data_IF_869569351372
#
_entry.id   IF_869569351372
#
_cell.length_a   1.000
_cell.length_b   1.000
_cell.length_c   1.000
_cell.angle_alpha   90.00
_cell.angle_beta   90.00
_cell.angle_gamma   90.00
#
_symmetry.space_group_name_H-M   'P 1'
#
loop_
_entity.id
_entity.type
_entity.pdbx_description
1 polymer ?
#
# COMPACT_ATOMS: atom_id res chain seq x y z
N UNK A 1 -35.29 -35.14 -12.81
CA UNK A 1 -35.08 -33.68 -12.26
C UNK A 1 -33.79 -33.64 -11.86
N UNK A 2 -33.30 -31.98 -13.42
CA UNK A 2 -31.98 -31.93 -13.18
C UNK A 2 -31.67 -31.41 -12.38
N UNK A 3 -30.56 -31.47 -11.24
CA UNK A 3 -30.20 -30.39 -10.18
C UNK A 3 -29.54 -28.92 -10.92
N UNK A 4 -30.28 -28.01 -10.62
CA UNK A 4 -29.69 -26.68 -11.15
C UNK A 4 -28.22 -26.77 -10.65
N UNK A 5 -26.97 -26.38 -11.45
CA UNK A 5 -25.60 -26.12 -10.77
C UNK A 5 -26.04 -24.37 -10.16
N UNK A 6 -26.01 -24.39 -9.32
CA UNK A 6 -25.81 -22.91 -8.19
C UNK A 6 -24.68 -21.91 -9.43
N UNK A 7 -24.92 -20.89 -9.87
CA UNK A 7 -24.00 -20.22 -10.76
C UNK A 7 -22.87 -19.44 -9.73
N UNK A 8 -22.82 -19.68 -8.88
CA UNK A 8 -21.63 -19.62 -8.08
C UNK A 8 -20.54 -20.10 -7.75
N UNK A 9 -20.12 -21.51 -8.29
CA UNK A 9 -18.86 -22.27 -8.80
C UNK A 9 -17.83 -21.32 -9.84
N UNK A 10 -18.33 -21.06 -10.99
CA UNK A 10 -17.78 -20.10 -11.81
C UNK A 10 -16.58 -18.95 -12.06
N UNK A 11 -17.51 -18.13 -11.27
CA UNK A 11 -17.32 -16.44 -10.74
C UNK A 11 -16.23 -17.18 -9.78
N UNK A 12 -16.10 -18.08 -8.63
CA UNK A 12 -15.65 -18.13 -7.76
C UNK A 12 -13.95 -18.76 -8.16
N UNK A 13 -14.04 -19.55 -9.05
CA UNK A 13 -12.93 -19.79 -9.70
C UNK A 13 -12.14 -19.26 -10.80
N UNK A 14 -12.61 -18.14 -11.54
CA UNK A 14 -12.27 -17.51 -12.35
C UNK A 14 -11.37 -16.53 -11.42
N UNK A 15 -11.81 -15.98 -10.01
CA UNK A 15 -11.45 -15.06 -9.10
C UNK A 15 -10.12 -15.51 -8.68
N UNK A 16 -10.20 -16.68 -8.31
CA UNK A 16 -8.96 -17.76 -7.46
C UNK A 16 -7.85 -17.70 -8.14
N UNK A 17 -7.91 -17.85 -9.60
CA UNK A 17 -6.52 -18.06 -10.47
C UNK A 17 -6.02 -16.61 -10.45
N UNK A 18 -6.14 -15.47 -10.11
CA UNK A 18 -5.58 -14.17 -10.52
C UNK A 18 -5.26 -13.08 -8.87
N UNK A 19 -5.65 -13.99 -7.82
CA UNK A 19 -5.42 -13.90 -6.15
C UNK A 19 -3.77 -14.18 -6.15
N UNK A 20 -3.01 -13.66 -5.65
CA UNK A 20 -1.21 -13.76 -5.47
C UNK A 20 -1.18 -14.51 -4.03
N UNK A 21 -2.34 -14.25 -3.10
CA UNK A 21 -2.42 -15.22 -2.01
C UNK A 21 -3.46 -16.13 -1.88
N UNK A 22 -2.33 -17.09 -1.48
CA UNK A 22 -3.40 -18.68 -1.85
C UNK A 22 -3.88 -18.82 -0.25
N UNK A 23 -5.47 -18.23 -0.76
CA UNK A 23 -6.27 -18.10 0.84
C UNK A 23 -7.01 -19.26 1.20
N UNK A 24 -6.59 -19.40 2.73
CA UNK A 24 -7.36 -20.52 2.99
C UNK A 24 -6.20 -21.47 3.11
N UNK A 25 -5.19 -21.66 2.56
CA UNK A 25 -4.08 -22.49 2.37
C UNK A 25 -3.25 -22.05 3.62
N UNK A 26 -3.62 -22.49 5.27
CA UNK A 26 -2.67 -22.13 5.92
C UNK A 26 -1.52 -22.83 6.23
N UNK A 27 -0.38 -22.92 5.51
CA UNK A 27 1.17 -23.15 5.46
C UNK A 27 1.71 -22.14 5.86
N UNK A 28 3.61 -22.52 6.52
CA UNK A 28 4.55 -21.56 6.05
C UNK A 28 5.11 -21.98 4.43
N UNK A 29 5.58 -20.88 4.21
CA UNK A 29 7.16 -20.81 2.89
C UNK A 29 7.92 -19.78 3.19
N UNK A 30 8.96 -20.79 3.78
CA UNK A 30 10.10 -20.31 4.36
C UNK A 30 10.93 -19.44 2.94
N UNK A 31 10.90 -20.09 2.01
CA UNK A 31 11.33 -19.44 0.58
C UNK A 31 10.67 -18.56 0.04
N UNK A 32 9.68 -18.06 0.25
CA UNK A 32 8.65 -17.30 -0.44
C UNK A 32 8.95 -15.75 0.65
N UNK A 33 8.96 -16.26 2.00
CA UNK A 33 9.32 -15.58 2.95
C UNK A 33 10.72 -14.66 3.10
N UNK A 34 11.34 -15.62 2.65
CA UNK A 34 12.87 -15.15 2.61
C UNK A 34 13.41 -14.30 1.22
N UNK A 35 12.69 -14.45 0.11
CA UNK A 35 12.70 -13.96 -1.16
C UNK A 35 11.52 -12.33 -0.81
N UNK A 36 10.76 -12.57 0.00
CA UNK A 36 9.99 -11.27 -0.05
C UNK A 36 10.58 -10.27 0.79
N UNK A 37 11.24 -10.78 2.12
CA UNK A 37 12.25 -9.92 2.80
C UNK A 37 13.17 -9.79 2.14
N UNK A 38 14.36 -10.04 1.60
CA UNK A 38 15.14 -9.96 0.72
C UNK A 38 14.59 -8.95 -0.47
N UNK A 39 13.79 -8.78 -1.00
CA UNK A 39 13.08 -7.61 -2.12
C UNK A 39 12.70 -6.63 -1.36
N UNK A 40 12.16 -6.85 -0.20
CA UNK A 40 11.21 -5.25 0.25
C UNK A 40 12.59 -4.81 1.07
N UNK A 41 13.75 -5.36 1.32
CA UNK A 41 14.86 -5.12 2.10
C UNK A 41 16.36 -4.13 0.98
N UNK A 42 16.26 -4.94 -0.12
CA UNK A 42 16.58 -3.71 -1.23
C UNK A 42 16.13 -2.51 -2.03
N UNK A 43 14.78 -2.60 -1.12
CA UNK A 43 14.21 -0.87 -1.99
C UNK A 43 14.52 0.08 -1.47
N UNK A 44 14.61 0.30 0.35
CA UNK A 44 14.96 1.76 0.68
C UNK A 44 16.44 1.83 0.33
N UNK A 45 17.69 0.85 -0.33
CA UNK A 45 19.18 0.90 -0.74
C UNK A 45 18.62 2.10 -1.84
N UNK A 46 17.87 0.96 -2.40
CA UNK A 46 18.10 1.20 -4.15
C UNK A 46 16.97 3.10 -4.45
N UNK A 47 15.93 3.23 -3.35
CA UNK A 47 15.84 4.55 -2.99
C UNK A 47 16.78 5.52 -2.37
N UNK A 48 17.71 5.10 -2.06
CA UNK A 48 18.90 5.63 -1.19
C UNK A 48 19.38 6.25 -2.52
N UNK A 49 19.50 5.42 -3.75
CA UNK A 49 20.58 5.43 -4.59
C UNK A 49 20.50 6.51 -5.18
N UNK A 50 18.70 6.19 -5.57
CA UNK A 50 18.12 7.12 -6.67
C UNK A 50 17.81 8.69 -5.77
N UNK A 51 17.84 8.93 -4.69
CA UNK A 51 17.38 10.11 -4.16
C UNK A 51 18.68 10.52 -4.13
N UNK A 52 19.62 10.03 -3.32
CA UNK A 52 21.08 10.58 -3.13
C UNK A 52 22.44 10.85 -3.43
N UNK A 53 22.49 9.56 -4.12
CA UNK A 53 23.35 9.27 -4.98
C UNK A 53 23.71 9.63 -7.06
N UNK A 54 22.63 10.15 -7.15
CA UNK A 54 22.53 10.81 -8.65
C UNK A 54 22.00 9.57 -9.20
N UNK A 55 21.88 8.39 -8.93
CA UNK A 55 21.24 7.07 -10.09
C UNK A 55 19.98 8.22 -10.52
N UNK A 56 18.83 8.22 -10.03
CA UNK A 56 17.56 9.18 -10.46
C UNK A 56 18.10 10.09 -11.13
N UNK A 57 18.78 11.16 -11.32
CA UNK A 57 19.21 12.10 -12.24
C UNK A 57 19.58 11.56 -13.05
N UNK A 58 20.87 11.05 -13.15
CA UNK A 58 21.57 10.43 -14.40
C UNK A 58 20.59 9.35 -15.09
N UNK A 59 19.41 8.72 -14.36
CA UNK A 59 18.60 7.83 -15.35
C UNK A 59 17.49 8.93 -16.28
N UNK A 60 16.74 10.22 -15.49
CA UNK A 60 16.26 11.13 -16.17
C UNK A 60 16.92 11.66 -17.32
N UNK A 61 18.10 12.37 -17.30
CA UNK A 61 19.29 13.02 -18.36
C UNK A 61 19.32 12.23 -19.02
N UNK A 62 19.50 10.36 -19.18
CA UNK A 62 19.16 9.32 -20.15
C UNK A 62 18.22 9.63 -21.57
N UNK A 63 17.17 9.87 -20.62
CA UNK A 63 15.91 10.08 -21.51
C UNK A 63 15.47 11.07 -21.94
N UNK A 64 16.31 12.36 -21.56
CA UNK A 64 15.99 14.06 -21.82
C UNK A 64 15.26 14.74 -21.04
N UNK A 65 15.01 14.23 -19.79
CA UNK A 65 14.14 14.67 -18.55
C UNK A 65 14.84 15.56 -18.15
N UNK A 66 14.66 17.12 -18.24
CA UNK A 66 15.44 17.87 -17.08
C UNK A 66 15.18 17.00 -15.23
N UNK A 67 16.55 16.89 -14.45
CA UNK A 67 16.32 16.82 -13.52
C UNK A 67 17.06 17.62 -12.69
N UNK A 68 16.00 17.69 -11.41
CA UNK A 68 16.58 18.93 -9.95
C UNK A 68 18.18 18.03 -9.36
N UNK A 69 19.10 18.74 -9.45
CA UNK A 69 20.62 18.38 -9.47
C UNK A 69 20.52 17.77 -7.94
N UNK A 70 21.34 16.87 -7.44
CA UNK A 70 21.68 15.77 -6.90
C UNK A 70 23.30 16.14 -6.42
N UNK A 71 23.89 16.89 -5.36
CA UNK A 71 24.88 16.74 -4.98
C UNK A 71 24.68 15.54 -3.94
N UNK A 72 25.95 14.84 -4.31
CA UNK A 72 26.02 13.29 -4.02
C UNK A 72 26.02 13.49 -2.35
N UNK A 73 24.99 13.17 -1.81
CA UNK A 73 25.11 13.27 -0.30
C UNK A 73 25.58 12.64 0.34
N UNK A 74 26.57 12.21 1.21
CA UNK A 74 27.58 11.58 1.93
C UNK A 74 26.64 10.25 3.22
N UNK A 75 25.32 11.08 3.50
CA UNK A 75 25.22 10.55 4.76
C UNK A 75 23.38 10.18 4.99
N UNK A 76 22.50 10.09 5.55
CA UNK A 76 21.33 10.31 5.89
C UNK A 76 21.22 11.60 6.34
N UNK A 77 21.86 12.00 6.80
CA UNK A 77 21.80 13.50 8.18
C UNK A 77 21.86 14.47 7.01
N UNK A 78 22.52 14.42 5.68
CA UNK A 78 22.63 15.22 5.07
C UNK A 78 22.17 15.48 4.24
N UNK A 79 20.84 14.68 3.59
CA UNK A 79 19.61 14.70 2.68
C UNK A 79 18.87 16.01 3.08
N UNK A 80 18.27 16.77 2.31
CA UNK A 80 16.95 17.76 2.24
C UNK A 80 15.89 16.97 3.13
N UNK A 81 14.87 17.21 3.61
CA UNK A 81 14.16 16.68 4.49
C UNK A 81 12.91 16.11 3.38
N UNK A 82 12.71 16.71 1.93
CA UNK A 82 11.61 16.20 1.08
C UNK A 82 12.19 14.93 0.81
N UNK A 83 13.51 14.78 0.71
CA UNK A 83 14.49 13.45 0.27
C UNK A 83 14.07 12.38 0.98
N UNK A 84 14.66 13.26 2.12
CA UNK A 84 14.14 12.24 3.47
C UNK A 84 13.24 11.33 3.80
N UNK A 85 12.05 12.12 3.63
CA UNK A 85 10.58 11.91 3.38
C UNK A 85 10.50 10.32 2.70
N UNK A 86 10.88 10.83 1.90
CA UNK A 86 10.70 9.70 0.49
C UNK A 86 11.19 8.44 0.94
N UNK A 87 12.55 8.52 1.40
CA UNK A 87 12.99 7.50 2.08
C UNK A 87 12.43 6.91 3.15
N UNK A 88 12.77 7.18 4.39
CA UNK A 88 12.11 7.22 5.41
C UNK A 88 10.28 6.35 4.97
N UNK A 89 9.54 6.98 3.87
CA UNK A 89 8.10 6.58 3.95
C UNK A 89 8.45 4.90 2.94
N UNK A 90 9.51 4.96 2.28
CA UNK A 90 10.02 3.71 1.39
C UNK A 90 10.07 2.81 2.40
N UNK A 91 11.34 3.24 3.54
CA UNK A 91 11.65 2.18 4.82
C UNK A 91 10.45 1.91 5.37
N UNK A 92 9.48 2.66 6.34
CA UNK A 92 8.36 2.65 6.71
C UNK A 92 7.19 1.06 5.41
N UNK A 93 7.45 1.86 5.08
CA UNK A 93 6.25 0.57 3.78
C UNK A 93 7.22 -0.68 4.06
N UNK A 94 8.55 -0.43 3.50
CA UNK A 94 9.21 -2.17 4.07
C UNK A 94 9.27 -2.50 4.99
N UNK A 95 9.10 -1.97 6.29
CA UNK A 95 9.11 -2.75 7.62
C UNK A 95 8.02 -3.14 7.64
N UNK A 96 6.88 -2.17 7.36
CA UNK A 96 5.21 -2.47 7.91
C UNK A 96 4.58 -3.89 6.97
N UNK A 97 5.18 -4.25 5.43
CA UNK A 97 4.79 -5.15 4.52
C UNK A 97 5.57 -6.63 5.43
N UNK A 98 6.94 -5.95 5.75
CA UNK A 98 7.67 -7.33 6.13
C UNK A 98 7.03 -8.28 7.39
N UNK A 99 6.74 -7.31 8.53
CA UNK A 99 5.76 -7.46 9.72
C UNK A 99 4.41 -8.24 9.00
N UNK A 100 3.48 -7.48 8.20
CA UNK A 100 2.43 -8.20 7.95
C UNK A 100 2.62 -9.53 7.21
N UNK A 101 3.94 -9.48 6.69
CA UNK A 101 4.17 -10.89 6.41
C UNK A 101 4.82 -11.92 7.02
N UNK A 102 5.30 -11.88 8.27
CA UNK A 102 6.38 -12.40 9.23
C UNK A 102 4.90 -12.49 10.44
N UNK A 103 4.21 -11.67 10.71
CA UNK A 103 3.55 -11.94 12.08
C UNK A 103 1.74 -11.86 11.48
N UNK A 104 1.22 -11.09 10.41
CA UNK A 104 0.02 -10.96 10.53
C UNK A 104 -0.42 -12.14 9.78
N UNK A 105 0.26 -12.17 8.39
CA UNK A 105 -0.43 -12.98 7.93
C UNK A 105 -0.23 -14.40 7.76
N UNK A 106 -1.13 -15.61 7.65
CA UNK A 106 -1.19 -16.56 8.27
C UNK A 106 -1.15 -17.87 6.98
N UNK A 107 -1.41 -17.06 5.98
CA UNK A 107 -1.86 -17.56 4.73
C UNK A 107 -0.53 -17.83 3.73
N UNK A 108 -0.58 -18.97 2.86
CA UNK A 108 1.29 -19.25 2.17
C UNK A 108 1.20 -18.15 1.19
N UNK A 109 2.13 -17.60 1.26
CA UNK A 109 3.02 -16.79 0.65
C UNK A 109 4.13 -17.05 -0.69
N UNK A 110 3.54 -17.56 -1.77
CA UNK A 110 4.52 -18.58 -2.61
C UNK A 110 5.98 -16.82 -3.07
N UNK A 111 7.06 -17.72 -3.54
CA UNK A 111 7.76 -17.10 -4.06
C UNK A 111 7.63 -16.23 -5.53
N UNK A 112 6.61 -16.51 -6.14
CA UNK A 112 6.36 -15.83 -7.45
C UNK A 112 5.53 -14.23 -7.26
N UNK A 113 4.62 -14.69 -5.75
CA UNK A 113 3.72 -13.49 -5.24
C UNK A 113 4.80 -12.25 -4.47
N UNK A 114 5.63 -13.06 -4.19
CA UNK A 114 6.84 -12.46 -3.15
C UNK A 114 7.36 -11.61 -4.08
N UNK A 115 7.88 -12.15 -5.42
CA UNK A 115 8.20 -11.14 -6.28
C UNK A 115 7.66 -10.00 -7.12
N UNK A 116 6.12 -10.60 -7.62
CA UNK A 116 5.35 -9.80 -8.60
C UNK A 116 5.19 -8.50 -7.01
N UNK A 117 5.04 -8.72 -5.88
CA UNK A 117 4.56 -7.76 -4.78
C UNK A 117 5.67 -6.92 -4.66
N UNK A 118 7.22 -7.38 -4.19
CA UNK A 118 8.08 -7.29 -4.24
C UNK A 118 8.83 -6.00 -5.44
N UNK A 119 8.70 -6.67 -6.72
CA UNK A 119 9.07 -5.44 -7.85
C UNK A 119 7.85 -4.54 -8.00
N UNK A 120 6.40 -4.56 -7.67
CA UNK A 120 5.75 -3.69 -7.65
C UNK A 120 5.76 -2.54 -6.97
N UNK A 121 6.22 -2.87 -5.51
CA UNK A 121 6.21 -1.61 -4.50
C UNK A 121 7.66 -1.23 -4.88
N UNK A 122 8.73 -1.72 -5.90
CA UNK A 122 10.01 -1.08 -6.23
C UNK A 122 9.80 -0.20 -7.38
N UNK A 123 8.59 -0.59 -8.08
CA UNK A 123 8.94 -0.04 -9.26
C UNK A 123 7.81 1.16 -9.22
N UNK A 124 6.95 1.00 -7.74
CA UNK A 124 6.04 2.95 -7.95
C UNK A 124 7.03 3.80 -7.07
N UNK A 125 7.73 2.74 -5.83
CA UNK A 125 8.28 3.89 -4.82
C UNK A 125 9.44 4.73 -6.06
N UNK A 126 10.38 3.83 -7.03
CA UNK A 126 11.24 4.48 -7.71
C UNK A 126 10.55 5.75 -8.67
N UNK A 127 9.15 5.41 -9.30
CA UNK A 127 8.01 6.06 -10.32
C UNK A 127 8.05 7.66 -9.32
N UNK A 128 7.58 7.18 -7.69
CA UNK A 128 7.71 8.50 -7.25
C UNK A 128 8.78 9.06 -6.71
N UNK A 129 10.07 8.62 -6.64
CA UNK A 129 11.61 9.19 -6.66
C UNK A 129 11.40 10.00 -8.34
N UNK A 130 11.53 9.21 -9.38
CA UNK A 130 11.45 10.05 -10.54
C UNK A 130 10.45 11.49 -10.55
N UNK A 131 9.39 11.19 -10.53
CA UNK A 131 8.42 12.31 -10.15
C UNK A 131 9.34 13.46 -9.26
N UNK A 132 9.46 12.76 -7.96
CA UNK A 132 10.53 14.21 -7.66
C UNK A 132 11.54 14.39 -7.90
N UNK A 133 12.29 13.66 -8.71
CA UNK A 133 13.57 14.42 -9.04
C UNK A 133 13.24 15.04 -10.17
N UNK A 134 12.27 15.16 -11.02
CA UNK A 134 12.38 15.68 -12.25
C UNK A 134 11.71 17.27 -12.14
N UNK A 135 12.72 17.95 -12.69
CA UNK A 135 11.99 19.26 -12.76
C UNK A 135 10.88 20.37 -12.49
N UNK A 136 10.10 18.71 -13.98
CA UNK A 136 8.93 19.55 -14.78
C UNK A 136 7.66 18.94 -13.43
N UNK A 137 8.15 18.05 -12.63
CA UNK A 137 6.83 17.49 -11.77
C UNK A 137 7.10 17.70 -10.36
N UNK A 138 8.49 17.74 -9.92
CA UNK A 138 8.64 17.93 -8.27
C UNK A 138 7.61 18.70 -7.07
N UNK A 139 7.51 17.90 -6.19
CA UNK A 139 6.21 18.36 -5.72
C UNK A 139 7.17 19.48 -4.98
N UNK A 140 8.30 19.99 -4.76
CA UNK A 140 9.80 20.84 -4.01
C UNK A 140 8.91 22.11 -4.92
N UNK A 141 7.90 22.53 -6.46
CA UNK A 141 7.55 23.55 -6.70
C UNK A 141 6.15 23.76 -6.41
N UNK A 142 5.61 22.80 -6.12
CA UNK A 142 4.07 23.08 -5.36
C UNK A 142 3.73 23.97 -4.13
N UNK A 143 3.07 24.72 -4.58
CA UNK A 143 2.63 26.25 -3.74
C UNK A 143 1.28 25.78 -2.91
N UNK A 144 1.03 26.60 -2.26
CA UNK A 144 1.71 27.18 -1.10
C UNK A 144 2.68 26.36 -0.50
N UNK A 145 3.74 26.75 0.26
CA UNK A 145 4.27 26.10 1.26
C UNK A 145 4.16 26.51 2.99
N UNK A 146 4.40 25.50 3.88
CA UNK A 146 3.92 25.41 5.11
C UNK A 146 5.06 25.26 6.06
N UNK A 147 5.38 25.67 6.93
CA UNK A 147 6.17 25.93 7.60
C UNK A 147 6.28 24.57 8.64
N UNK A 148 7.43 23.94 8.86
CA UNK A 148 7.21 22.66 9.75
C UNK A 148 7.30 23.25 10.99
N UNK A 149 6.33 22.78 12.09
CA UNK A 149 6.12 23.51 13.01
C UNK A 149 7.54 22.58 14.19
N UNK A 150 7.81 23.61 14.79
CA UNK A 150 9.35 23.38 16.24
C UNK A 150 10.48 23.56 15.42
N UNK A 151 10.78 24.17 13.88
CA UNK A 151 11.82 24.22 13.38
C UNK A 151 11.79 25.77 12.91
N UNK A 152 12.74 26.57 12.85
CA UNK A 152 13.55 27.74 12.35
C UNK A 152 13.45 28.03 11.02
N UNK A 153 12.52 28.19 10.02
CA UNK A 153 12.85 29.12 8.83
C UNK A 153 12.78 27.36 7.81
N UNK A 154 12.47 26.36 8.01
CA UNK A 154 12.39 25.15 7.46
C UNK A 154 10.84 25.25 7.14
N UNK A 155 10.55 25.09 5.63
CA UNK A 155 9.05 24.91 4.87
C UNK A 155 8.87 23.78 3.96
N UNK A 156 7.78 23.03 3.77
CA UNK A 156 8.09 21.95 2.62
C UNK A 156 6.63 22.44 2.52
N UNK A 157 6.38 21.78 0.50
CA UNK A 157 4.95 22.48 0.14
C UNK A 157 3.89 21.83 0.63
N UNK A 158 2.66 22.42 0.85
CA UNK A 158 1.30 21.73 1.10
C UNK A 158 0.80 20.29 0.23
N UNK A 159 1.60 20.02 -0.91
CA UNK A 159 1.18 18.62 -1.22
C UNK A 159 2.14 17.32 -0.66
N UNK A 160 3.57 17.75 -0.32
CA UNK A 160 4.62 17.15 0.77
C UNK A 160 3.96 16.88 2.05
N UNK A 161 3.05 18.27 2.95
CA UNK A 161 2.79 18.42 4.02
C UNK A 161 1.55 16.96 4.21
N UNK A 162 0.69 17.48 3.54
CA UNK A 162 -0.88 16.84 3.53
C UNK A 162 -0.57 15.08 3.09
N UNK A 163 0.46 14.66 2.05
CA UNK A 163 1.19 13.53 1.45
C UNK A 163 1.89 12.82 2.66
N UNK A 164 2.27 13.59 3.33
CA UNK A 164 3.10 13.03 5.22
C UNK A 164 1.78 12.27 6.17
N UNK A 165 0.96 13.36 6.16
CA UNK A 165 0.26 12.46 7.49
C UNK A 165 -1.10 12.01 6.42
N UNK A 166 -0.99 11.80 5.05
CA UNK A 166 -2.10 10.71 4.25
C UNK A 166 -0.95 9.33 4.79
N UNK A 167 -0.05 9.33 4.56
CA UNK A 167 0.81 7.92 4.55
C UNK A 167 1.10 7.72 5.98
N UNK A 168 1.59 8.48 7.06
CA UNK A 168 1.56 8.13 8.33
C UNK A 168 -0.10 7.35 8.96
N UNK A 169 -1.37 8.51 8.52
CA UNK A 169 -2.71 7.91 8.84
C UNK A 169 -2.95 6.62 7.78
N UNK A 170 -2.41 6.29 7.06
CA UNK A 170 -3.13 4.86 5.68
C UNK A 170 -2.25 4.28 6.55
N UNK A 171 -1.17 3.97 6.80
CA UNK A 171 0.05 2.97 7.16
C UNK A 171 -0.89 2.62 8.37
N UNK A 172 -0.92 3.65 9.48
CA UNK A 172 -1.50 2.90 10.80
C UNK A 172 -2.85 2.77 10.72
N UNK A 173 -3.87 2.88 9.98
CA UNK A 173 -5.24 2.09 9.35
C UNK A 173 -5.05 1.20 8.61
N UNK A 174 -4.30 0.71 7.58
CA UNK A 174 -4.29 -0.62 6.89
C UNK A 174 -3.81 -1.50 8.45
N UNK A 175 -2.86 -1.24 8.99
CA UNK A 175 -1.58 -2.26 10.08
C UNK A 175 -2.75 -2.38 11.09
N UNK A 176 -3.12 -1.07 11.87
CA UNK A 176 -4.20 -1.88 12.87
C UNK A 176 -5.66 -2.61 12.81
N UNK A 177 -5.93 -2.25 11.86
CA UNK A 177 -7.45 -3.23 11.19
C UNK A 177 -6.48 -4.66 10.87
N UNK A 178 -6.17 -4.92 10.44
CA UNK A 178 -5.18 -6.24 9.89
C UNK A 178 -4.99 -7.02 11.19
N UNK A 179 -4.44 -6.34 12.04
CA UNK A 179 -3.53 -6.32 13.56
C UNK A 179 -4.94 -7.04 14.37
N UNK A 180 -5.91 -6.26 14.14
CA UNK A 180 -7.19 -6.48 14.76
C UNK A 180 -7.63 -7.49 14.43
N UNK A 181 -7.95 -7.88 13.15
CA UNK A 181 -8.58 -8.80 12.28
C UNK A 181 -7.57 -10.17 12.40
N UNK A 182 -6.31 -9.99 12.43
CA UNK A 182 -5.37 -11.66 13.22
C UNK A 182 -5.81 -11.71 14.71
N UNK A 183 -5.80 -10.68 15.53
CA UNK A 183 -6.40 -11.50 17.03
C UNK A 183 -7.49 -11.69 16.98
N UNK A 184 -8.59 -11.05 16.54
CA UNK A 184 -10.17 -11.75 16.48
C UNK A 184 -10.02 -13.58 15.82
N UNK A 185 -8.77 -13.58 14.43
CA UNK A 185 -9.02 -14.79 13.83
C UNK A 185 -8.46 -15.76 15.08
N UNK A 186 -7.68 -15.27 15.83
CA UNK A 186 -6.53 -16.29 16.42
C UNK A 186 -7.36 -16.83 17.91
N UNK A 187 -8.43 -16.00 18.23
CA UNK A 187 -9.54 -16.87 19.32
C UNK A 187 -10.26 -18.06 19.02
N UNK A 188 -9.83 -18.87 20.01
CA UNK A 188 -10.70 -20.19 19.33
C UNK A 188 -11.99 -20.21 19.15
N UNK A 189 -12.80 -19.13 19.84
CA UNK A 189 -14.04 -18.82 20.10
C UNK A 189 -14.60 -18.18 18.63
N UNK A 190 -13.71 -17.67 17.88
CA UNK A 190 -14.13 -17.00 16.38
C UNK A 190 -13.91 -17.87 15.31
N UNK A 191 -13.11 -19.31 15.50
CA UNK A 191 -13.11 -20.37 14.60
C UNK A 191 -14.62 -20.11 13.32
N UNK A 192 -14.29 -19.81 12.12
CA UNK A 192 -15.70 -19.94 11.56
C UNK A 192 -16.10 -19.07 11.24
N UNK A 193 -15.87 -17.90 12.09
CA UNK A 193 -16.47 -16.77 11.99
C UNK A 193 -15.91 -15.62 11.45
N UNK A 194 -16.77 -14.44 10.71
CA UNK A 194 -16.52 -13.33 10.13
C UNK A 194 -16.01 -12.03 10.82
N UNK A 195 -15.07 -11.60 10.92
CA UNK A 195 -14.13 -10.54 11.87
C UNK A 195 -15.37 -9.40 11.87
N UNK A 196 -16.14 -8.76 12.31
CA UNK A 196 -17.04 -7.80 12.15
C UNK A 196 -16.73 -6.53 13.50
N UNK A 197 -15.79 -6.18 14.06
CA UNK A 197 -15.56 -5.94 15.31
C UNK A 197 -14.51 -4.96 14.86
N UNK A 198 -14.29 -3.95 15.92
CA UNK A 198 -12.91 -2.91 15.21
C UNK A 198 -13.47 -1.99 14.01
N UNK A 199 -11.87 -1.73 13.69
CA UNK A 199 -12.18 -0.99 12.06
C UNK A 199 -12.91 -1.49 11.27
N UNK A 200 -12.92 -3.08 10.94
CA UNK A 200 -13.59 -3.76 10.25
C UNK A 200 -15.36 -4.03 10.39
N UNK A 201 -15.53 -3.37 11.93
CA UNK A 201 -17.11 -3.30 12.19
C UNK A 201 -17.88 -1.78 11.72
N UNK A 202 -17.08 -0.96 11.16
CA UNK A 202 -16.78 0.82 10.84
C UNK A 202 -17.06 0.45 8.94
N UNK A 203 -16.52 0.14 8.76
CA UNK A 203 -16.31 -0.26 6.95
C UNK A 203 -15.34 -1.96 6.59
N UNK A 204 -15.98 -2.71 5.71
CA UNK A 204 -15.91 -4.23 4.86
C UNK A 204 -14.35 -4.03 4.53
N UNK A 205 -13.81 -2.97 3.59
CA UNK A 205 -12.36 -2.78 2.99
C UNK A 205 -11.80 -1.84 4.09
N UNK A 206 -11.91 -1.26 5.25
CA UNK A 206 -11.03 -0.14 5.47
C UNK A 206 -9.31 -0.50 5.85
N UNK A 207 -9.12 -1.71 5.66
CA UNK A 207 -7.30 -1.92 4.87
C UNK A 207 -6.88 -1.18 3.86
N UNK A 208 -8.24 -1.49 2.70
CA UNK A 208 -7.74 -1.21 1.21
C UNK A 208 -7.81 0.16 1.46
N UNK A 209 -8.47 1.29 2.30
CA UNK A 209 -8.63 2.66 2.44
C UNK A 209 -7.09 3.04 2.78
N UNK A 210 -6.62 2.74 4.06
CA UNK A 210 -5.71 2.58 4.65
C UNK A 210 -4.40 2.78 3.46
N UNK A 211 -4.31 1.34 2.93
CA UNK A 211 -3.21 1.12 1.18
C UNK A 211 -3.59 2.54 0.63
N UNK A 212 -4.93 3.19 -0.10
CA UNK A 212 -4.77 4.03 -0.87
C UNK A 212 -4.47 5.60 -0.43
N UNK A 213 -4.36 5.68 1.53
CA UNK A 213 -3.92 7.19 1.74
C UNK A 213 -2.70 6.94 1.81
N UNK A 214 -1.97 5.65 1.93
CA UNK A 214 -0.57 6.10 2.14
C UNK A 214 0.14 5.89 0.89
N UNK A 215 -0.33 5.19 -0.75
CA UNK A 215 0.03 5.30 -1.91
C UNK A 215 -0.41 6.81 -2.29
N UNK A 216 -1.18 7.16 -1.95
CA UNK A 216 -1.79 8.68 -2.37
C UNK A 216 -0.62 9.83 -1.81
N UNK A 217 -0.21 9.78 -0.26
CA UNK A 217 0.39 10.59 0.28
C UNK A 217 1.85 10.23 -0.32
N UNK A 218 2.60 8.86 -0.14
CA UNK A 218 3.64 8.89 -1.21
C UNK A 218 3.75 9.58 -2.33
N UNK A 219 2.51 9.36 -3.41
CA UNK A 219 3.18 10.18 -4.65
C UNK A 219 2.76 11.96 -4.48
N UNK A 220 1.70 12.22 -3.44
CA UNK A 220 1.76 13.74 -3.27
C UNK A 220 3.39 14.04 -3.11
N UNK A 221 4.38 13.75 -2.33
CA UNK A 221 5.37 13.67 -1.54
C UNK A 221 6.21 13.98 -2.65
N UNK A 222 6.38 12.80 -3.98
CA UNK A 222 6.88 12.82 -5.23
C UNK A 222 6.46 13.50 -5.89
N UNK A 223 5.40 13.60 -6.61
CA UNK A 223 4.80 14.70 -7.71
C UNK A 223 3.82 15.59 -7.36
N UNK A 224 3.54 16.17 -6.29
CA UNK A 224 2.64 16.76 -5.86
C UNK A 224 1.00 16.58 -6.59
N UNK A 225 0.21 17.47 -6.46
CA UNK A 225 -1.15 17.16 -6.48
C UNK A 225 -1.88 16.08 -7.58
N UNK A 226 -0.99 16.81 -9.01
CA UNK A 226 -1.11 15.53 -10.12
C UNK A 226 -0.79 14.41 -10.21
N UNK A 227 0.02 14.05 -9.28
CA UNK A 227 0.38 12.51 -9.13
C UNK A 227 -0.20 12.07 -8.04
N UNK A 228 -0.42 12.54 -7.16
CA UNK A 228 -1.28 12.08 -5.82
C UNK A 228 -2.54 11.35 -6.00
N UNK A 229 -3.43 12.46 -7.11
CA UNK A 229 -4.81 12.18 -7.59
C UNK A 229 -4.62 11.21 -8.46
N UNK A 230 -3.96 11.27 -9.38
CA UNK A 230 -3.51 10.13 -10.74
C UNK A 230 -3.42 8.90 -9.84
N UNK A 231 -2.51 8.83 -8.74
CA UNK A 231 -2.45 7.35 -7.76
C UNK A 231 -3.36 6.90 -7.21
N UNK A 232 -3.47 7.98 -6.16
CA UNK A 232 -5.14 7.48 -5.24
C UNK A 232 -5.90 7.14 -6.42
N UNK A 233 -6.78 8.21 -7.55
CA UNK A 233 -7.77 7.56 -8.33
C UNK A 233 -7.32 6.37 -8.73
N UNK A 234 -5.92 6.11 -9.35
CA UNK A 234 -5.84 4.58 -9.44
C UNK A 234 -5.77 3.29 -8.63
N UNK A 235 -5.83 3.96 -7.29
CA UNK A 235 -5.84 2.95 -6.00
C UNK A 235 -7.44 2.59 -5.96
N UNK A 236 -8.01 3.60 -5.75
CA UNK A 236 -9.81 3.74 -5.59
C UNK A 236 -10.36 2.71 -6.68
N UNK A 237 -10.28 3.22 -8.50
CA UNK A 237 -10.51 2.65 -9.36
C UNK A 237 -10.00 0.95 -9.19
N UNK A 238 -9.28 0.20 -9.28
CA UNK A 238 -8.40 -0.95 -9.11
C UNK A 238 -8.82 -1.78 -7.72
N UNK A 239 -9.16 -1.17 -6.10
CA UNK A 239 -9.89 -1.78 -5.32
C UNK A 239 -10.93 -2.05 -5.78
N UNK A 240 -11.91 -1.19 -6.36
CA UNK A 240 -13.24 -0.93 -6.23
C UNK A 240 -13.88 -1.78 -7.55
N UNK A 241 -12.75 -1.93 -8.30
CA UNK A 241 -13.20 -2.75 -9.61
C UNK A 241 -12.78 -4.35 -9.64
N UNK A 242 -11.55 -4.30 -9.01
CA UNK A 242 -10.76 -5.94 -8.82
C UNK A 242 -10.87 -6.77 -7.66
N UNK A 243 -9.50 -5.79 -6.74
CA UNK A 243 -9.47 -6.38 -5.73
C UNK A 243 -11.21 -7.02 -4.18
N UNK A 244 -12.02 -5.66 -4.38
CA UNK A 244 -13.07 -5.72 -3.33
C UNK A 244 -14.40 -7.17 -3.75
N UNK A 245 -14.88 -7.11 -5.59
CA UNK A 245 -15.69 -8.06 -5.72
C UNK A 245 -15.32 -9.42 -5.68
N UNK A 246 -13.41 -9.24 -5.77
CA UNK A 246 -12.87 -10.74 -5.61
C UNK A 246 -13.21 -11.15 -4.18
N UNK A 247 -13.00 -10.48 -2.75
CA UNK A 247 -13.14 -10.56 -2.14
C UNK A 247 -14.46 -11.05 -1.48
N UNK A 248 -15.64 -10.13 -1.89
CA UNK A 248 -17.01 -10.31 -1.75
C UNK A 248 -17.09 -12.10 -2.41
N UNK A 249 -16.70 -11.91 -3.17
CA UNK A 249 -16.74 -13.88 -3.91
C UNK A 249 -15.97 -14.65 -3.08
N UNK A 250 -14.99 -14.51 -2.56
CA UNK A 250 -14.52 -15.46 -1.83
C UNK A 250 -15.12 -15.27 -0.18
N UNK A 251 -15.82 -14.23 0.25
CA UNK A 251 -16.29 -14.40 1.63
C UNK A 251 -17.90 -15.29 1.33
N UNK A 252 -18.07 -14.86 0.49
CA UNK A 252 -19.47 -14.85 0.11
C UNK A 252 -19.57 -16.95 -0.16
N UNK A 253 -18.41 -17.10 -0.72
CA UNK A 253 -18.53 -18.72 -0.59
C UNK A 253 -18.30 -18.98 0.26
N UNK A 254 -17.23 -18.85 1.64
CA UNK A 254 -16.81 -19.61 2.70
C UNK A 254 -17.34 -19.31 3.91
N UNK A 255 -18.06 -17.92 4.07
CA UNK A 255 -19.22 -17.53 5.24
C UNK A 255 -20.79 -17.02 4.54
N UNK A 256 -20.90 -17.42 3.30
CA UNK A 256 -22.23 -17.74 3.25
C UNK A 256 -23.12 -16.32 4.25
N UNK A 257 -24.02 -16.88 4.76
CA UNK A 257 -25.02 -15.96 5.44
C UNK A 257 -24.70 -15.14 6.44
N UNK A 258 -22.95 -15.97 6.87
CA UNK A 258 -22.63 -14.79 7.72
C UNK A 258 -22.09 -13.59 7.25
N UNK A 259 -21.59 -13.37 5.84
CA UNK A 259 -21.00 -12.69 5.19
C UNK A 259 -22.57 -11.87 4.30
N UNK A 260 -23.35 -12.55 4.20
CA UNK A 260 -24.64 -11.82 3.88
C UNK A 260 -25.31 -10.47 4.89
N UNK A 261 -25.17 -11.34 6.08
CA UNK A 261 -25.19 -10.62 7.29
C UNK A 261 -24.61 -8.98 7.69
N UNK A 262 -23.18 -9.45 7.48
CA UNK A 262 -22.25 -8.47 7.53
C UNK A 262 -22.50 -7.23 6.61
N UNK A 263 -22.82 -7.69 5.24
CA UNK A 263 -22.99 -6.50 4.50
C UNK A 263 -23.97 -5.43 4.74
N UNK A 264 -25.37 -5.91 5.67
CA UNK A 264 -26.70 -4.77 5.88
C UNK A 264 -25.52 -4.50 7.19
N UNK A 265 -25.40 -5.29 8.30
CA UNK A 265 -24.63 -4.73 9.63
C UNK A 265 -23.65 -3.15 9.43
N UNK A 266 -23.12 -3.14 8.15
CA UNK A 266 -21.90 -2.89 8.13
C UNK A 266 -22.06 -2.13 6.21
N UNK A 267 -22.47 -1.34 6.02
CA UNK A 267 -22.95 -1.07 5.06
C UNK A 267 -21.79 -0.10 4.17
N UNK A 268 -20.65 0.23 4.85
CA UNK A 268 -19.69 0.87 4.25
C UNK A 268 -18.71 0.09 3.79
N UNK A 269 -18.17 0.50 2.33
CA UNK A 269 -17.35 -0.86 1.60
C UNK A 269 -15.80 -0.19 1.73
N UNK A 270 -15.44 0.99 1.71
CA UNK A 270 -14.06 2.10 1.82
C UNK A 270 -14.34 2.70 2.49
N UNK A 271 -15.14 3.77 1.92
CA UNK A 271 -14.72 5.04 2.89
C UNK A 271 -15.91 5.09 3.81
N UNK A 272 -15.93 5.21 5.05
CA UNK A 272 -16.86 5.48 6.46
C UNK A 272 -17.78 6.46 6.01
N UNK A 273 -18.63 6.56 5.65
CA UNK A 273 -19.95 7.63 5.74
C UNK A 273 -20.04 8.70 4.35
N UNK A 274 -19.44 7.52 3.39
CA UNK A 274 -19.21 7.88 1.57
C UNK A 274 -20.05 6.48 1.05
N UNK A 275 -18.64 5.62 0.62
CA UNK A 275 -18.87 4.59 0.31
C UNK A 275 -18.62 3.22 0.46
#
# INVERSE_FOLDING_TARGET
MSAAKSPTDGTAKKYESRDLIARGVYKSNPLGTATFIGLRSLDPILQFQLLAKGWGEAALQRVGIGAIPTVAYSSLSSLPLPRLLLLAMATGSTVKQIFWLTYVSKEEFKPSAAISVGVFNTVFNSLCAFLFLSSATSSLFATPHVDVPGTTGLSISLPTAVGVALYVVGIALETVSEVQRKRFKDAPKNKGKVCTTGLFGVARHINYTGYTLWRTGYALVGGGWIAGLALGGFNVWHFVNHSMPLMDGYMGGKYSAQWARYKKDVPWLFVPGIY
#
